data_IF_945240292365
#
_entry.id   IF_945240292365
#
_cell.length_a   1.000
_cell.length_b   1.000
_cell.length_c   1.000
_cell.angle_alpha   90.00
_cell.angle_beta   90.00
_cell.angle_gamma   90.00
#
_symmetry.space_group_name_H-M   'P 1'
#
loop_
_entity.id
_entity.type
_entity.pdbx_description
1 polymer ?
#
# COMPACT_ATOMS: atom_id res chain seq x y z
N UNK A 1 49.41 2.02 -32.88
CA UNK A 1 48.41 2.99 -33.75
C UNK A 1 46.38 2.85 -32.74
N UNK A 2 46.76 4.04 -32.56
CA UNK A 2 45.69 4.51 -31.12
C UNK A 2 44.36 5.05 -32.42
N UNK A 3 42.88 4.66 -31.45
CA UNK A 3 41.96 5.11 -31.78
C UNK A 3 40.98 4.85 -30.45
N UNK A 4 39.90 5.46 -30.44
CA UNK A 4 39.43 7.02 -29.88
C UNK A 4 38.94 7.11 -29.07
N UNK A 5 38.71 8.27 -28.65
CA UNK A 5 37.71 8.32 -27.04
C UNK A 5 36.70 8.37 -27.44
N UNK A 6 35.39 8.44 -26.97
CA UNK A 6 34.07 8.76 -27.32
C UNK A 6 33.42 8.55 -26.08
N UNK A 7 33.34 9.97 -25.36
CA UNK A 7 32.55 10.19 -24.44
C UNK A 7 30.75 10.19 -24.69
N UNK A 8 29.94 10.13 -24.30
CA UNK A 8 28.59 10.73 -23.92
C UNK A 8 28.28 10.29 -22.79
N UNK A 9 28.28 11.28 -21.89
CA UNK A 9 27.18 11.26 -20.64
C UNK A 9 26.07 11.85 -21.44
N UNK A 10 24.77 11.05 -20.99
CA UNK A 10 23.19 10.97 -21.14
C UNK A 10 22.27 10.93 -19.92
N UNK A 11 22.35 11.45 -19.14
CA UNK A 11 20.88 10.58 -18.32
C UNK A 11 20.25 12.34 -17.61
N UNK A 12 19.12 12.36 -18.45
CA UNK A 12 17.78 13.45 -17.92
C UNK A 12 18.19 13.69 -16.32
N UNK A 13 18.38 15.07 -15.98
CA UNK A 13 18.47 15.24 -14.64
C UNK A 13 17.04 14.98 -13.97
N UNK A 14 17.25 14.64 -13.03
CA UNK A 14 15.67 14.60 -12.00
C UNK A 14 15.50 15.40 -11.35
N UNK A 15 14.67 16.71 -11.54
CA UNK A 15 14.46 17.67 -10.89
C UNK A 15 14.36 17.72 -9.45
N UNK A 16 14.86 18.28 -8.10
CA UNK A 16 15.23 18.57 -7.29
C UNK A 16 13.59 19.17 -6.50
N UNK A 17 12.58 18.49 -6.04
CA UNK A 17 11.45 20.13 -5.83
C UNK A 17 11.34 20.80 -4.93
N UNK A 18 12.20 22.03 -5.04
CA UNK A 18 11.76 23.40 -4.13
C UNK A 18 12.03 23.08 -2.89
N UNK A 19 13.20 23.81 -2.46
CA UNK A 19 12.56 24.76 -1.20
C UNK A 19 11.73 25.65 -1.18
N UNK A 20 10.95 26.12 0.34
CA UNK A 20 10.09 26.45 0.49
C UNK A 20 10.74 27.70 1.86
N UNK A 21 11.35 28.95 1.72
CA UNK A 21 11.78 29.40 2.95
C UNK A 21 11.03 30.84 2.86
N UNK A 22 9.37 30.58 3.71
CA UNK A 22 8.78 31.96 3.54
C UNK A 22 9.39 32.83 4.60
N UNK A 23 9.58 34.29 4.42
CA UNK A 23 10.12 35.20 5.12
C UNK A 23 9.00 35.58 5.91
N UNK A 24 8.73 35.73 7.36
CA UNK A 24 7.45 36.47 7.75
C UNK A 24 8.28 37.67 8.37
N UNK A 25 8.52 38.53 8.45
CA UNK A 25 8.75 40.01 8.91
C UNK A 25 7.44 40.30 9.25
N UNK A 26 6.58 40.65 10.63
CA UNK A 26 5.60 41.26 11.49
C UNK A 26 6.09 42.09 12.42
N UNK A 27 6.32 43.68 12.14
CA UNK A 27 6.83 44.48 13.12
C UNK A 27 5.28 45.16 12.78
N UNK A 28 4.54 45.27 13.92
CA UNK A 28 3.53 46.53 14.51
C UNK A 28 4.11 47.01 15.75
N UNK A 29 4.09 48.62 15.81
CA UNK A 29 4.19 48.98 17.10
C UNK A 29 2.88 49.63 17.68
N UNK A 30 2.37 49.63 18.76
CA UNK A 30 1.17 49.62 19.45
C UNK A 30 1.14 51.39 19.20
N UNK A 31 -0.10 51.84 19.79
CA UNK A 31 -0.34 52.92 20.64
C UNK A 31 -2.48 52.67 21.40
N UNK A 32 -2.35 53.27 22.23
CA UNK A 32 -3.58 52.94 23.40
C UNK A 32 -4.54 53.34 23.12
N UNK A 33 -5.69 52.44 23.96
CA UNK A 33 -7.27 53.03 23.72
C UNK A 33 -7.85 52.34 24.42
N UNK A 34 -8.25 53.18 25.90
CA UNK A 34 -9.39 52.67 27.31
C UNK A 34 -10.80 52.73 26.37
N UNK A 35 -11.52 52.18 26.24
CA UNK A 35 -12.75 52.03 26.51
C UNK A 35 -13.93 51.35 27.38
N UNK A 36 -14.74 51.51 28.44
CA UNK A 36 -15.34 50.54 28.72
C UNK A 36 -16.56 50.84 28.21
N UNK A 37 -16.76 49.74 27.31
CA UNK A 37 -18.60 49.70 26.96
C UNK A 37 -19.18 48.63 27.27
N UNK A 38 -19.95 48.08 28.13
CA UNK A 38 -20.67 46.87 28.56
C UNK A 38 -21.76 46.49 27.18
N UNK A 39 -21.48 45.47 26.16
CA UNK A 39 -22.14 45.01 25.38
C UNK A 39 -21.87 43.83 25.05
N UNK A 40 -23.46 43.08 24.79
CA UNK A 40 -23.48 41.56 24.66
C UNK A 40 -23.44 41.24 22.85
N UNK A 41 -21.92 41.30 22.55
CA UNK A 41 -21.52 40.58 21.34
C UNK A 41 -21.62 39.33 21.08
N UNK A 42 -22.78 38.86 20.81
CA UNK A 42 -22.53 37.80 20.18
C UNK A 42 -21.29 37.45 18.97
N UNK A 43 -20.22 37.09 18.91
CA UNK A 43 -19.35 36.40 17.85
C UNK A 43 -20.05 35.86 16.73
N UNK A 44 -20.27 36.05 15.71
CA UNK A 44 -19.96 34.92 14.49
C UNK A 44 -19.14 33.89 14.72
N UNK A 45 -19.45 32.85 15.03
CA UNK A 45 -18.58 31.89 15.04
C UNK A 45 -18.22 31.71 13.64
N UNK A 46 -17.33 31.91 12.83
CA UNK A 46 -16.70 31.59 12.29
C UNK A 46 -16.46 29.91 12.15
N UNK A 47 -17.25 29.00 11.67
CA UNK A 47 -17.19 27.60 11.29
C UNK A 47 -15.82 27.54 10.27
N UNK A 48 -14.63 27.79 10.75
CA UNK A 48 -13.90 27.18 9.64
C UNK A 48 -14.41 25.61 9.52
N UNK A 49 -15.04 25.62 8.16
CA UNK A 49 -15.38 24.60 7.77
C UNK A 49 -13.90 24.41 6.75
N UNK A 50 -13.37 23.77 7.69
CA UNK A 50 -11.57 23.07 6.83
C UNK A 50 -12.40 22.02 5.75
N UNK A 51 -11.90 23.04 4.72
CA UNK A 51 -12.26 21.57 3.74
C UNK A 51 -11.43 21.02 3.79
N UNK A 52 -12.19 19.56 4.29
CA UNK A 52 -11.34 18.25 4.11
C UNK A 52 -11.13 18.01 2.52
N UNK A 53 -10.47 18.40 2.12
CA UNK A 53 -10.22 18.05 0.34
C UNK A 53 -10.09 16.35 0.90
N UNK A 54 -10.69 15.65 0.89
CA UNK A 54 -10.51 14.19 0.20
C UNK A 54 -9.28 14.00 0.18
N UNK A 55 -8.64 13.49 0.57
CA UNK A 55 -7.62 12.93 -0.30
C UNK A 55 -7.38 12.06 -0.55
N UNK A 56 -7.87 11.63 -2.10
CA UNK A 56 -8.23 10.40 -2.61
C UNK A 56 -7.19 9.66 -2.39
N UNK A 57 -7.23 8.66 -1.53
CA UNK A 57 -6.45 7.47 -1.06
C UNK A 57 -6.13 6.89 -2.08
N UNK A 58 -4.99 6.72 -2.22
CA UNK A 58 -3.44 6.25 -2.86
C UNK A 58 -4.04 4.87 -2.86
N UNK A 59 -4.52 4.17 -4.14
CA UNK A 59 -4.61 2.89 -4.25
C UNK A 59 -4.48 2.48 -5.55
N UNK A 60 -4.20 0.84 -5.53
CA UNK A 60 -3.46 0.55 -7.00
C UNK A 60 -4.62 -0.85 -6.74
N UNK A 61 -5.45 -1.05 -8.11
CA UNK A 61 -6.60 -1.41 -8.48
C UNK A 61 -5.59 -3.33 -9.03
N UNK A 62 -6.14 -3.77 -9.81
CA UNK A 62 -5.94 -5.03 -10.45
C UNK A 62 -5.10 -6.23 -9.37
N UNK A 63 -5.55 -6.04 -7.99
CA UNK A 63 -5.31 -7.53 -7.03
C UNK A 63 -6.13 -8.30 -7.29
N UNK A 64 -5.92 -9.54 -7.74
CA UNK A 64 -6.94 -10.63 -7.91
C UNK A 64 -6.71 -11.51 -6.97
N UNK A 65 -7.38 -12.15 -6.50
CA UNK A 65 -7.55 -13.73 -6.32
C UNK A 65 -7.40 -14.92 -6.97
N UNK A 66 -5.95 -15.70 -6.78
CA UNK A 66 -6.19 -16.75 -7.55
C UNK A 66 -6.67 -18.34 -7.02
N UNK A 67 -7.45 -19.00 -8.32
CA UNK A 67 -8.13 -20.19 -7.78
C UNK A 67 -7.68 -21.46 -7.32
N UNK A 68 -5.80 -21.35 -7.62
CA UNK A 68 -4.92 -22.30 -7.85
C UNK A 68 -4.44 -22.49 -6.13
N UNK A 69 -3.70 -21.34 -6.11
CA UNK A 69 -2.63 -21.16 -4.84
C UNK A 69 -3.65 -19.96 -3.35
N UNK A 70 -4.69 -19.70 -3.84
CA UNK A 70 -5.23 -18.89 -3.27
C UNK A 70 -4.99 -17.50 -2.40
N UNK A 71 -3.44 -17.55 -3.17
CA UNK A 71 -2.56 -16.48 -3.00
C UNK A 71 -3.52 -14.92 -3.44
N UNK A 72 -2.98 -13.61 -2.89
CA UNK A 72 -3.11 -12.71 -3.90
C UNK A 72 -2.02 -12.15 -4.44
N UNK A 73 -2.55 -12.20 -6.34
CA UNK A 73 -1.56 -11.67 -7.14
C UNK A 73 -1.80 -10.41 -7.94
N UNK A 74 -0.78 -9.29 -8.26
CA UNK A 74 -1.25 -8.46 -8.89
C UNK A 74 -1.23 -8.73 -10.61
N UNK A 75 -2.32 -8.69 -11.42
CA UNK A 75 -2.39 -8.60 -12.88
C UNK A 75 -2.33 -7.31 -13.38
N UNK A 76 -1.60 -6.41 -12.99
CA UNK A 76 -1.58 -4.99 -13.94
C UNK A 76 -0.11 -5.02 -15.19
N UNK A 77 0.48 -6.19 -15.18
CA UNK A 77 0.80 -7.00 -16.17
C UNK A 77 0.58 -8.06 -17.41
N UNK A 78 1.02 -8.19 -18.41
CA UNK A 78 0.66 -9.13 -19.50
C UNK A 78 0.82 -10.49 -18.75
N UNK A 79 2.23 -10.63 -17.81
CA UNK A 79 2.24 -12.06 -17.56
C UNK A 79 1.46 -12.26 -16.27
N UNK A 80 1.86 -13.41 -15.72
CA UNK A 80 0.82 -13.43 -14.61
C UNK A 80 1.36 -14.20 -13.16
N UNK A 81 2.94 -13.85 -13.37
CA UNK A 81 4.10 -14.25 -12.26
C UNK A 81 3.88 -15.91 -11.93
N UNK A 82 5.04 -15.81 -11.46
CA UNK A 82 5.07 -17.23 -10.79
C UNK A 82 4.26 -17.91 -9.82
N UNK A 83 3.15 -19.16 -10.12
CA UNK A 83 2.32 -19.56 -9.30
C UNK A 83 3.00 -21.02 -8.88
N UNK A 84 2.72 -20.84 -6.98
CA UNK A 84 3.20 -22.27 -6.33
C UNK A 84 2.49 -23.43 -6.83
N UNK A 85 1.34 -23.31 -7.39
CA UNK A 85 0.78 -24.64 -8.02
C UNK A 85 0.97 -24.76 -9.62
N UNK A 86 2.29 -24.57 -10.00
CA UNK A 86 2.70 -24.04 -11.45
C UNK A 86 1.90 -23.43 -12.23
N UNK A 87 2.74 -22.65 -13.40
CA UNK A 87 2.45 -21.99 -14.53
C UNK A 87 2.31 -20.39 -13.86
N UNK A 88 1.67 -19.76 -14.41
CA UNK A 88 1.01 -18.17 -14.09
C UNK A 88 -0.01 -18.23 -13.04
N UNK A 89 -0.43 -17.15 -12.77
CA UNK A 89 -1.55 -17.05 -11.82
C UNK A 89 -3.00 -17.62 -12.03
N UNK A 90 -3.74 -17.56 -11.45
CA UNK A 90 -4.95 -17.69 -12.21
C UNK A 90 -6.30 -16.93 -11.81
N UNK A 91 -7.09 -16.14 -12.38
CA UNK A 91 -7.73 -14.59 -11.75
C UNK A 91 -8.82 -15.33 -11.73
N UNK A 92 -9.57 -15.14 -10.64
CA UNK A 92 -11.02 -15.11 -9.87
C UNK A 92 -11.39 -14.13 -9.45
N UNK A 93 -13.09 -13.91 -9.26
CA UNK A 93 -13.72 -13.21 -8.11
C UNK A 93 -13.28 -11.42 -8.65
N UNK A 94 -13.32 -10.72 -7.13
CA UNK A 94 -13.01 -9.27 -6.93
C UNK A 94 -11.85 -8.91 -7.63
N UNK A 95 -11.93 -7.41 -8.05
CA UNK A 95 -10.66 -6.41 -8.52
C UNK A 95 -10.76 -5.97 -7.28
N UNK A 96 -9.61 -6.24 -6.35
CA UNK A 96 -9.05 -5.23 -5.32
C UNK A 96 -8.36 -4.48 -5.54
N UNK A 97 -8.68 -3.35 -4.71
CA UNK A 97 -7.79 -1.87 -5.05
C UNK A 97 -7.41 -1.57 -3.57
N UNK A 98 -6.31 -1.80 -3.50
CA UNK A 98 -5.56 -1.85 -1.73
C UNK A 98 -4.86 -0.32 -2.04
N UNK A 99 -5.10 -0.09 -0.78
CA UNK A 99 -4.16 1.67 -0.10
C UNK A 99 -2.94 1.02 -0.13
N UNK A 100 -2.27 2.21 -0.42
CA UNK A 100 -0.95 2.26 -0.35
C UNK A 100 -0.19 3.57 0.05
N UNK A 101 0.95 3.63 0.29
CA UNK A 101 1.70 5.19 0.90
C UNK A 101 1.00 5.69 1.68
N UNK A 102 0.08 5.49 2.87
CA UNK A 102 -1.08 6.07 3.73
C UNK A 102 -0.66 5.56 5.09
N UNK A 103 -0.56 6.63 5.86
CA UNK A 103 -0.65 6.16 7.06
C UNK A 103 -0.88 4.62 7.74
N UNK A 104 0.03 4.01 8.47
CA UNK A 104 -0.76 2.86 9.37
C UNK A 104 -1.64 3.34 9.95
N UNK A 105 -2.67 2.34 10.80
CA UNK A 105 -3.38 2.75 11.89
C UNK A 105 -3.39 1.68 12.52
N UNK A 106 -4.50 1.62 13.69
CA UNK A 106 -4.61 0.29 15.26
C UNK A 106 -5.16 -0.86 14.00
N UNK A 107 -6.17 -0.21 12.78
CA UNK A 107 -6.92 -1.18 12.19
C UNK A 107 -6.32 -1.40 10.66
N UNK A 108 -5.28 -0.85 10.47
CA UNK A 108 -4.49 -1.05 8.98
C UNK A 108 -3.24 -1.07 9.11
N UNK A 109 -2.38 -2.11 8.58
CA UNK A 109 -0.99 -2.74 8.87
C UNK A 109 -0.51 -2.71 7.32
N UNK A 110 0.65 -1.62 7.32
CA UNK A 110 1.74 -1.41 6.58
C UNK A 110 2.58 -2.45 6.20
N UNK A 111 3.42 -2.26 5.41
CA UNK A 111 4.70 -3.28 5.28
C UNK A 111 4.40 -4.58 4.34
N UNK A 112 3.00 -4.32 3.56
CA UNK A 112 2.70 -5.40 2.75
C UNK A 112 3.26 -4.88 1.31
N UNK A 113 3.87 -5.95 0.35
CA UNK A 113 4.64 -5.96 -0.62
C UNK A 113 4.36 -6.49 -1.92
N UNK A 114 4.94 -5.57 -3.02
CA UNK A 114 4.59 -6.64 -4.36
C UNK A 114 6.19 -7.37 -4.24
N UNK A 115 5.84 -9.01 -4.44
CA UNK A 115 6.75 -9.37 -5.34
C UNK A 115 7.30 -9.79 -6.78
N UNK A 116 7.81 -9.27 -7.19
CA UNK A 116 8.56 -8.96 -8.42
C UNK A 116 8.54 -10.10 -9.30
N UNK A 117 8.83 -11.51 -8.77
CA UNK A 117 9.32 -12.70 -8.92
C UNK A 117 7.78 -13.71 -9.17
N UNK A 118 6.92 -13.76 -8.50
CA UNK A 118 5.89 -14.45 -8.08
C UNK A 118 4.43 -13.18 -8.65
N UNK A 119 4.35 -12.15 -8.44
CA UNK A 119 3.89 -11.16 -8.57
C UNK A 119 2.45 -11.13 -6.85
N UNK A 120 2.47 -12.01 -6.16
CA UNK A 120 1.97 -11.91 -4.94
C UNK A 120 2.04 -11.24 -4.08
N UNK A 121 0.93 -10.47 -3.33
CA UNK A 121 1.34 -9.68 -2.15
C UNK A 121 2.04 -10.79 -0.73
N UNK A 122 2.77 -9.90 -0.45
CA UNK A 122 3.66 -10.92 0.90
C UNK A 122 3.56 -9.69 1.91
N UNK A 123 4.22 -10.06 2.80
CA UNK A 123 4.59 -9.15 4.23
C UNK A 123 5.86 -9.16 4.77
N UNK A 124 6.64 -8.09 4.58
CA UNK A 124 7.97 -7.12 4.39
C UNK A 124 8.26 -7.12 5.66
N UNK A 125 7.76 -7.71 7.18
CA UNK A 125 8.07 -7.58 8.45
C UNK A 125 8.99 -8.37 9.09
N UNK A 126 10.12 -9.33 7.88
CA UNK A 126 10.94 -10.11 9.10
C UNK A 126 11.88 -10.54 8.30
N UNK A 127 13.04 -10.39 8.51
CA UNK A 127 14.48 -10.69 7.60
C UNK A 127 14.17 -11.84 6.73
N UNK A 128 13.74 -12.67 6.67
CA UNK A 128 13.41 -13.70 5.82
C UNK A 128 13.15 -13.72 4.48
N UNK A 129 11.80 -13.23 4.10
CA UNK A 129 10.81 -12.41 3.53
C UNK A 129 10.02 -14.13 2.99
N UNK A 130 9.76 -15.25 4.22
CA UNK A 130 9.13 -16.07 3.53
C UNK A 130 9.68 -16.85 2.53
N UNK A 131 8.99 -17.63 1.75
CA UNK A 131 9.38 -18.53 0.77
C UNK A 131 8.59 -18.09 -0.56
N UNK A 132 9.43 -17.96 -1.42
CA UNK A 132 8.67 -17.59 -3.09
C UNK A 132 8.75 -19.01 -3.88
N UNK A 133 7.57 -19.35 -4.48
CA UNK A 133 7.36 -20.15 -5.38
C UNK A 133 8.76 -19.94 -6.52
N UNK A 134 9.85 -19.08 -6.71
CA UNK A 134 10.43 -18.93 -7.67
C UNK A 134 11.60 -19.47 -6.93
N UNK A 135 11.77 -20.25 -5.96
CA UNK A 135 12.84 -20.31 -4.84
C UNK A 135 13.76 -18.85 -3.79
N UNK A 136 13.89 -19.42 -2.94
CA UNK A 136 14.29 -18.37 -1.74
C UNK A 136 12.94 -17.40 -1.27
N UNK A 137 13.43 -16.48 -0.64
CA UNK A 137 12.49 -15.59 -0.09
C UNK A 137 12.01 -14.73 -1.41
N UNK A 138 10.74 -13.76 -0.83
CA UNK A 138 10.42 -12.90 -1.94
C UNK A 138 11.30 -11.58 -1.95
N UNK A 139 11.08 -10.82 -3.14
CA UNK A 139 11.63 -10.05 -3.74
C UNK A 139 11.09 -8.89 -4.01
N UNK A 140 10.96 -7.79 -3.22
CA UNK A 140 10.30 -6.57 -3.47
C UNK A 140 10.71 -5.45 -5.17
N UNK A 141 9.86 -5.15 -5.81
CA UNK A 141 10.12 -4.71 -6.87
C UNK A 141 10.91 -3.21 -6.65
N UNK A 142 11.59 -2.73 -7.87
CA UNK A 142 12.65 -1.31 -7.67
C UNK A 142 11.18 -0.12 -7.83
N UNK A 143 10.74 0.51 -6.74
CA UNK A 143 9.46 1.61 -6.66
C UNK A 143 8.31 0.76 -6.37
N UNK A 144 8.13 -0.41 -5.97
CA UNK A 144 7.01 -0.58 -5.70
C UNK A 144 6.64 0.44 -4.28
N UNK A 145 5.36 -0.01 -4.00
CA UNK A 145 4.18 0.62 -3.28
C UNK A 145 4.38 -0.20 -1.85
N UNK A 146 4.56 0.53 -0.87
CA UNK A 146 3.89 0.10 0.75
C UNK A 146 2.55 0.22 0.72
N UNK A 147 2.24 -1.27 0.63
CA UNK A 147 0.62 -1.15 0.91
C UNK A 147 0.32 -1.02 2.19
N UNK A 148 -0.85 -0.42 3.00
CA UNK A 148 -1.43 -0.68 4.05
C UNK A 148 -2.64 -0.81 4.27
N UNK A 149 -2.77 -2.20 4.62
CA UNK A 149 -4.18 -3.35 4.56
C UNK A 149 -5.37 -3.24 5.87
N UNK A 150 -6.23 -3.27 5.45
CA UNK A 150 -7.18 -2.73 6.66
C UNK A 150 -7.32 -4.01 6.94
N UNK A 151 -7.41 -4.18 8.26
CA UNK A 151 -7.73 -5.71 9.23
C UNK A 151 -8.79 -5.66 10.68
N UNK A 152 -9.30 -6.50 10.59
CA UNK A 152 -10.25 -6.65 12.28
C UNK A 152 -11.30 -5.45 12.15
N UNK A 153 -11.93 -4.81 10.93
CA UNK A 153 -12.86 -4.49 10.66
C UNK A 153 -14.27 -5.17 10.10
N UNK A 154 -15.45 -4.51 10.32
CA UNK A 154 -16.10 -5.12 9.86
C UNK A 154 -16.26 -4.48 7.90
N UNK A 155 -16.45 -5.87 7.35
CA UNK A 155 -16.53 -5.86 5.95
C UNK A 155 -18.06 -5.15 5.80
N UNK A 156 -17.66 -4.55 3.93
CA UNK A 156 -18.38 -3.41 3.53
C UNK A 156 -19.29 -3.88 2.20
N UNK A 157 -19.99 -3.28 1.77
CA UNK A 157 -20.42 -4.01 0.18
C UNK A 157 -19.47 -3.99 -0.56
N UNK A 158 -18.47 -3.61 -0.11
CA UNK A 158 -16.89 -3.21 -1.05
C UNK A 158 -15.86 -3.52 -0.73
N UNK A 159 -16.03 -4.26 0.29
CA UNK A 159 -14.88 -5.14 0.78
C UNK A 159 -15.20 -6.78 1.66
N UNK A 160 -13.85 -7.17 1.10
CA UNK A 160 -14.10 -8.57 1.44
C UNK A 160 -13.12 -8.82 2.48
N UNK A 161 -13.59 -9.70 3.85
CA UNK A 161 -13.11 -10.51 5.12
C UNK A 161 -12.42 -11.29 4.50
N UNK A 162 -11.66 -12.16 5.64
CA UNK A 162 -10.93 -13.83 5.32
C UNK A 162 -9.47 -13.77 4.40
N UNK A 163 -8.99 -12.72 4.48
CA UNK A 163 -7.57 -12.78 3.67
C UNK A 163 -6.38 -12.94 4.93
N UNK A 164 -5.88 -13.63 5.08
CA UNK A 164 -4.85 -13.94 5.59
C UNK A 164 -3.61 -14.10 5.83
N UNK A 165 -2.31 -13.64 6.43
CA UNK A 165 -1.39 -14.07 6.60
C UNK A 165 -0.78 -15.57 6.38
N UNK A 166 -0.15 -15.91 5.59
CA UNK A 166 0.96 -16.96 6.13
C UNK A 166 2.10 -17.21 6.61
N UNK A 167 2.22 -17.76 7.77
CA UNK A 167 3.76 -17.60 9.04
C UNK A 167 4.61 -18.35 8.02
N UNK A 168 4.44 -19.17 7.08
CA UNK A 168 5.66 -20.45 6.45
C UNK A 168 5.84 -19.58 4.91
N UNK A 169 5.21 -18.62 4.30
CA UNK A 169 5.16 -18.39 2.87
C UNK A 169 5.28 -16.69 2.71
N UNK A 170 4.79 -16.03 3.90
CA UNK A 170 4.56 -14.29 4.03
C UNK A 170 3.57 -14.34 2.93
N UNK A 171 2.99 -14.62 2.53
CA UNK A 171 2.00 -14.68 1.59
C UNK A 171 0.56 -14.20 2.01
N UNK A 172 0.06 -13.36 1.30
CA UNK A 172 -1.39 -12.97 1.83
C UNK A 172 -2.04 -14.06 1.07
N UNK A 173 -3.02 -14.85 1.55
CA UNK A 173 -3.89 -15.91 1.00
C UNK A 173 -5.64 -15.74 1.46
N UNK A 174 -6.28 -16.30 0.73
CA UNK A 174 -7.87 -16.17 1.15
C UNK A 174 -8.34 -17.34 2.00
N UNK A 175 -8.68 -17.00 3.03
CA UNK A 175 -8.88 -18.71 4.49
C UNK A 175 -10.62 -18.86 3.86
N UNK A 176 -11.17 -19.13 2.54
CA UNK A 176 -12.60 -18.68 2.49
C UNK A 176 -13.06 -20.44 1.78
N UNK A 177 -12.08 -21.14 2.02
CA UNK A 177 -12.66 -22.36 1.22
C UNK A 177 -11.39 -23.36 1.80
N UNK A 178 -11.94 -24.98 2.31
CA UNK A 178 -11.81 -25.88 3.16
C UNK A 178 -9.82 -26.44 2.92
N UNK A 179 -9.07 -26.15 1.69
CA UNK A 179 -8.16 -26.43 0.65
C UNK A 179 -7.13 -25.73 0.95
N UNK A 180 -7.63 -24.51 1.54
CA UNK A 180 -6.26 -23.01 1.87
C UNK A 180 -5.47 -23.18 0.84
N UNK A 181 -5.12 -23.21 -0.39
CA UNK A 181 -4.92 -23.10 -1.47
C UNK A 181 -3.30 -23.66 -1.74
N UNK A 182 -2.19 -23.97 -2.93
CA UNK A 182 -1.23 -24.14 -2.87
C UNK A 182 0.00 -23.79 -2.26
N UNK A 183 0.76 -23.99 -1.52
CA UNK A 183 1.94 -23.26 -0.27
C UNK A 183 2.84 -23.27 -0.83
N UNK A 184 3.70 -21.89 -0.99
CA UNK A 184 5.11 -22.45 -1.87
C UNK A 184 6.08 -22.96 -0.40
N UNK A 185 5.56 -22.78 0.60
CA UNK A 185 6.66 -23.42 1.77
C UNK A 185 6.13 -24.97 2.02
N UNK A 186 5.12 -25.37 1.28
CA UNK A 186 4.95 -26.67 1.92
C UNK A 186 3.72 -27.41 0.93
N UNK A 187 2.28 -28.01 1.62
CA UNK A 187 1.23 -28.23 0.78
C UNK A 187 -0.19 -27.44 0.95
N UNK A 188 -0.31 -26.74 2.16
CA UNK A 188 -1.57 -25.83 2.14
C UNK A 188 -0.79 -24.32 2.98
N UNK A 189 -1.60 -22.98 2.80
CA UNK A 189 -1.30 -21.86 3.58
C UNK A 189 -1.56 -22.25 5.12
N UNK A 190 -0.86 -21.60 6.05
CA UNK A 190 -1.17 -21.93 7.57
C UNK A 190 -1.14 -20.21 8.27
N UNK A 191 -2.74 -20.22 8.30
CA UNK A 191 -3.00 -18.96 8.95
C UNK A 191 -2.39 -18.36 10.10
N UNK A 192 -2.24 -17.03 10.27
CA UNK A 192 -1.01 -16.79 11.28
C UNK A 192 -1.82 -15.22 11.20
N UNK A 193 -1.51 -14.09 12.27
CA UNK A 193 -1.76 -12.71 12.60
C UNK A 193 -3.55 -12.59 12.30
N UNK A 194 -3.51 -11.31 11.71
CA UNK A 194 -4.95 -9.83 11.64
C UNK A 194 -5.56 -11.27 10.46
N UNK A 195 -7.04 -10.79 11.02
CA UNK A 195 -8.19 -10.92 9.30
C UNK A 195 -8.57 -9.71 8.68
N UNK A 196 -7.93 -9.46 7.42
CA UNK A 196 -7.48 -8.62 6.83
C UNK A 196 -8.64 -8.30 5.91
N UNK A 197 -9.28 -6.89 5.64
CA UNK A 197 -10.43 -6.83 5.08
C UNK A 197 -10.47 -6.49 3.52
N UNK A 198 -9.74 -6.80 2.66
CA UNK A 198 -9.79 -5.85 1.49
C UNK A 198 -10.97 -5.27 0.76
N UNK A 199 -10.51 -3.93 0.65
CA UNK A 199 -11.23 -3.38 -0.84
C UNK A 199 -11.51 -3.78 -1.74
N UNK A 200 -12.44 -3.38 -2.56
CA UNK A 200 -12.66 -4.12 -4.23
C UNK A 200 -13.59 -3.11 -4.39
N UNK A 201 -13.22 -2.99 -6.05
CA UNK A 201 -14.23 -2.52 -7.44
C UNK A 201 -15.27 -3.18 -7.11
#
# INVERSE_FOLDING_TARGET
MGFQQGSVDGSPENPSRRAWLTRALVVTAGAAGVATAAGSFAAPAMATAGAQASARRASQADWRFCTKCYGLFFRGYPADGACPAGGGHDSNGYNFNLPHDVPPTATAQRDWRFCDKCFGMFFYGYPTNGTCPTGGGHRKAVGDYDFVLPHDIPPTATSQRNWRFCDKCFGMFFYGYPTNGVCPAGTVHHMAGYDFVLPHL
#
